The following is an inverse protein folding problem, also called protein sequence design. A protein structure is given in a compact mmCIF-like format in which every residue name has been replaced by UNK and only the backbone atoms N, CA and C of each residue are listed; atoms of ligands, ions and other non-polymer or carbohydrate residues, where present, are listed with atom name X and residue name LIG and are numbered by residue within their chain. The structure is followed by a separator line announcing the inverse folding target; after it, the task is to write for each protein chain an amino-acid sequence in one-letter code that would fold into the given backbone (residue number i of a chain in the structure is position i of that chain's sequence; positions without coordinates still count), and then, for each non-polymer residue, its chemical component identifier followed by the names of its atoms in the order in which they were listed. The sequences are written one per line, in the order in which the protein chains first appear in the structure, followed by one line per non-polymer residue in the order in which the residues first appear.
data_IF_843709152216
#
_entry.id   IF_843709152216
#
_cell.length_a   1.000
_cell.length_b   1.000
_cell.length_c   1.000
_cell.angle_alpha   90.00
_cell.angle_beta   90.00
_cell.angle_gamma   90.00
#
_symmetry.space_group_name_H-M   'P 1'
#
loop_
_entity.id
_entity.type
_entity.pdbx_description
1 polymer ?
#
# COMPACT_ATOMS: atom_id res chain seq x y z
N UNK A 1 -10.19 7.18 -1.65
CA UNK A 1 -8.92 7.49 -2.08
C UNK A 1 -7.81 7.29 -0.38
N UNK A 2 -7.21 6.02 -0.58
CA UNK A 2 -6.23 5.79 0.48
C UNK A 2 -4.87 6.57 0.65
N UNK A 3 -4.45 5.97 1.73
CA UNK A 3 -3.15 5.84 2.45
C UNK A 3 -1.90 4.71 2.60
N UNK A 4 -0.74 5.39 2.98
CA UNK A 4 0.11 3.86 3.18
C UNK A 4 1.18 4.78 4.41
N UNK A 5 0.83 4.21 5.51
CA UNK A 5 1.42 4.22 6.90
C UNK A 5 2.80 3.63 6.99
N UNK A 6 3.79 4.25 7.60
CA UNK A 6 5.19 4.32 7.95
C UNK A 6 5.13 2.69 8.95
N UNK A 7 4.07 1.81 9.12
CA UNK A 7 4.40 0.89 9.70
C UNK A 7 3.88 -0.21 8.33
N UNK A 8 3.81 0.29 7.45
CA UNK A 8 3.41 -0.49 6.31
C UNK A 8 1.26 -0.69 5.99
N UNK A 9 1.02 0.16 6.67
CA UNK A 9 -0.75 0.03 6.57
C UNK A 9 -1.14 0.22 5.38
N UNK A 10 -2.24 -0.33 4.68
CA UNK A 10 -3.26 0.57 3.82
C UNK A 10 -4.06 0.82 4.56
N UNK A 11 -4.42 2.28 4.42
CA UNK A 11 -5.61 3.18 4.89
C UNK A 11 -6.61 3.24 3.75
N UNK A 12 -8.35 3.02 4.03
CA UNK A 12 -9.10 3.47 3.63
C UNK A 12 -9.86 4.09 4.11
N UNK A 13 -10.65 5.45 3.63
CA UNK A 13 -11.90 6.08 4.79
C UNK A 13 -13.31 5.83 4.78
N UNK A 14 -13.62 4.60 4.44
CA UNK A 14 -15.15 4.12 4.84
C UNK A 14 -14.99 2.44 4.53
N UNK A 15 -15.52 1.57 5.69
CA UNK A 15 -15.88 -0.05 5.74
C UNK A 15 -15.59 -0.49 4.35
N UNK A 16 -16.54 0.00 3.37
CA UNK A 16 -16.76 -0.42 2.11
C UNK A 16 -15.59 -0.47 1.22
N UNK A 17 -15.19 0.71 1.05
CA UNK A 17 -13.52 0.45 0.68
C UNK A 17 -12.77 -0.22 0.99
N UNK A 18 -12.21 -0.34 2.57
CA UNK A 18 -11.63 -1.24 2.99
C UNK A 18 -12.13 -2.77 2.46
N UNK A 19 -12.86 -3.23 2.63
CA UNK A 19 -13.56 -4.32 2.61
C UNK A 19 -13.68 -5.05 1.00
N UNK A 20 -13.72 -3.77 0.41
CA UNK A 20 -13.32 -4.36 -1.48
C UNK A 20 -11.67 -4.45 -1.56
N UNK A 21 -11.00 -3.71 -0.89
CA UNK A 21 -10.04 -3.96 -0.86
C UNK A 21 -9.55 -5.16 -0.37
N UNK A 22 -9.63 -5.86 0.37
CA UNK A 22 -9.26 -6.78 1.27
C UNK A 22 -10.17 -7.86 0.36
N UNK A 23 -10.95 -7.61 -0.07
CA UNK A 23 -11.51 -9.02 -1.19
C UNK A 23 -11.06 -9.24 -2.15
N UNK A 24 -9.91 -8.03 -2.75
CA UNK A 24 -9.25 -8.03 -3.80
C UNK A 24 -8.14 -8.96 -3.95
N UNK A 25 -7.56 -8.26 -2.50
CA UNK A 25 -6.15 -9.01 -1.80
C UNK A 25 -6.49 -10.96 -1.62
N UNK A 26 -7.43 -11.05 -1.20
CA UNK A 26 -7.79 -12.38 -0.77
C UNK A 26 -7.55 -13.06 -1.87
N UNK A 27 -8.22 -13.04 -3.48
CA UNK A 27 -8.67 -13.57 -4.21
C UNK A 27 -7.73 -13.39 -5.51
N UNK A 28 -6.75 -12.17 -5.49
CA UNK A 28 -5.76 -12.27 -6.17
C UNK A 28 -4.74 -12.87 -6.29
N UNK A 29 -4.12 -13.70 -7.14
CA UNK A 29 -2.99 -14.52 -6.94
C UNK A 29 -1.45 -13.60 -7.36
N UNK A 30 -1.77 -12.39 -7.55
CA UNK A 30 -0.51 -11.56 -7.64
C UNK A 30 -1.52 -10.22 -7.10
N UNK A 31 -0.84 -9.38 -6.25
CA UNK A 31 -1.28 -7.96 -6.04
C UNK A 31 0.03 -6.74 -6.39
N UNK A 32 -0.01 -5.61 -6.61
CA UNK A 32 0.19 -4.27 -7.14
C UNK A 32 -0.31 -3.37 -6.51
N UNK A 33 0.68 -2.65 -5.73
CA UNK A 33 0.40 -1.24 -4.95
C UNK A 33 1.02 -0.13 -5.81
N UNK A 34 -0.55 0.73 -6.36
CA UNK A 34 0.31 1.69 -6.52
C UNK A 34 0.09 3.01 -5.83
N UNK A 35 1.43 3.53 -5.47
CA UNK A 35 1.18 4.85 -4.27
C UNK A 35 2.60 6.12 -5.35
N UNK A 36 1.38 7.21 -5.37
CA UNK A 36 2.37 8.27 -5.48
C UNK A 36 2.90 8.42 -4.14
N UNK A 37 3.88 9.80 -4.44
CA UNK A 37 4.27 10.58 -2.77
C UNK A 37 3.64 10.76 -2.14
N UNK A 38 1.68 11.09 -2.32
CA UNK A 38 0.98 11.93 -1.98
C UNK A 38 0.28 11.07 -1.08
N UNK A 39 0.49 9.41 -1.17
CA UNK A 39 -0.06 8.33 -0.64
C UNK A 39 1.01 8.27 0.98
N UNK A 40 2.09 8.50 0.91
CA UNK A 40 2.76 8.55 2.25
C UNK A 40 2.22 8.88 3.38
N UNK A 41 1.87 8.71 4.21
CA UNK A 41 1.54 9.06 5.79
C UNK A 41 -0.03 9.93 5.81
N UNK A 42 -0.31 9.72 4.92
CA UNK A 42 -2.06 9.78 4.50
C UNK A 42 -2.69 9.12 5.04
N UNK A 43 -3.35 10.23 6.25
CA UNK A 43 -4.07 9.49 6.92
C UNK A 43 -5.56 9.47 6.73
N UNK A 44 -6.08 8.10 6.93
CA UNK A 44 -7.68 7.39 6.72
C UNK A 44 -7.93 6.48 7.80
N UNK A 45 -9.19 6.26 8.45
CA UNK A 45 -9.40 6.12 9.78
C UNK A 45 -9.67 4.28 9.77
N UNK A 46 -9.94 3.49 8.74
CA UNK A 46 -9.79 2.27 8.35
C UNK A 46 -8.83 1.74 7.67
N UNK A 47 -7.88 1.26 8.57
CA UNK A 47 -7.25 -0.34 7.90
C UNK A 47 -7.79 -1.26 7.06
N UNK A 48 -7.25 -1.18 5.49
CA UNK A 48 -7.58 -1.60 4.30
C UNK A 48 -6.76 -2.95 3.87
N UNK A 49 -5.67 -3.12 4.42
CA UNK A 49 -4.64 -4.25 4.33
C UNK A 49 -3.11 -4.04 4.79
N UNK A 50 -2.29 -5.25 4.45
CA UNK A 50 -0.66 -4.30 4.98
C UNK A 50 0.17 -4.69 3.59
N UNK A 51 1.23 -3.96 3.60
CA UNK A 51 2.44 -4.18 2.69
C UNK A 51 2.81 -5.32 2.05
N UNK A 52 2.95 -6.09 2.89
CA UNK A 52 3.76 -7.58 3.25
C UNK A 52 2.49 -8.62 1.89
N UNK A 53 1.35 -7.85 1.81
CA UNK A 53 0.19 -8.79 0.84
C UNK A 53 0.31 -8.32 -0.43
N UNK A 54 1.60 -7.32 -0.17
CA UNK A 54 1.67 -6.49 -2.09
C UNK A 54 2.84 -7.55 -2.48
N UNK A 55 2.79 -7.90 -3.82
CA UNK A 55 4.03 -8.54 -4.14
C UNK A 55 5.61 -7.22 -4.97
N UNK A 56 3.95 -6.14 -5.41
CA UNK A 56 4.88 -5.20 -5.61
C UNK A 56 4.73 -3.93 -5.63
N UNK A 57 5.38 -2.56 -5.38
CA UNK A 57 5.00 -1.40 -5.30
C UNK A 57 5.28 -0.22 -6.07
N UNK A 58 4.53 -0.07 -7.19
CA UNK A 58 4.78 0.63 -8.16
C UNK A 58 4.65 1.95 -7.71
N UNK A 59 6.12 3.50 -8.07
CA UNK A 59 5.79 4.52 -7.31
C UNK A 59 6.37 5.40 -8.02
N UNK A 60 5.92 6.63 -8.12
CA UNK A 60 6.28 8.12 -9.03
C UNK A 60 7.62 8.36 -8.87
N UNK A 61 7.79 8.16 -7.64
CA UNK A 61 9.35 8.20 -7.54
C UNK A 61 9.41 7.44 -5.96
N UNK A 62 11.07 7.29 -6.58
CA UNK A 62 11.58 5.95 -5.38
C UNK A 62 12.09 6.99 -3.54
N UNK A 63 11.40 7.19 -3.18
CA UNK A 63 11.59 8.05 -1.91
C UNK A 63 12.34 7.03 -1.09
N UNK A 64 13.21 8.02 0.24
CA UNK A 64 13.76 6.92 1.19
C UNK A 64 12.40 6.20 1.98
N UNK A 65 11.29 6.85 1.87
CA UNK A 65 10.51 6.03 2.97
C UNK A 65 9.77 4.72 1.96
N UNK A 66 9.37 5.55 0.87
CA UNK A 66 9.19 3.90 -0.02
C UNK A 66 10.08 3.08 -0.08
N UNK A 67 11.70 3.08 0.03
CA UNK A 67 12.79 2.24 0.28
C UNK A 67 12.76 1.29 1.27
N UNK A 68 12.42 2.30 2.56
CA UNK A 68 12.99 1.84 3.59
C UNK A 68 11.50 0.69 3.67
N UNK A 69 10.33 1.11 3.45
CA UNK A 69 8.91 0.03 3.55
C UNK A 69 9.26 -0.94 2.21
N UNK A 70 9.45 -0.53 1.38
CA UNK A 70 9.61 -1.76 0.63
C UNK A 70 11.22 -3.19 0.91
N UNK A 71 12.23 -2.91 2.26
CA UNK A 71 13.19 -3.44 2.15
C UNK A 71 12.24 -3.94 3.75
N UNK A 72 11.30 -3.53 4.40
CA UNK A 72 11.22 -4.06 5.73
C UNK A 72 10.21 -5.11 5.53
N UNK A 73 9.51 -4.88 4.21
CA UNK A 73 8.03 -5.83 4.32
C UNK A 73 8.41 -6.24 2.97
N UNK A 74 9.86 -6.66 2.69
CA UNK A 74 9.99 -7.62 1.31
C UNK A 74 9.30 -7.37 -0.25
N UNK A 75 8.67 -6.19 -0.14
CA UNK A 75 8.37 -6.00 -1.27
C UNK A 75 8.70 -5.31 -2.16
N UNK A 76 8.79 -5.66 -3.90
CA UNK A 76 9.94 -5.64 -4.92
C UNK A 76 9.03 -3.74 -5.08
N UNK A 77 10.20 -2.88 -5.00
CA UNK A 77 9.91 -1.45 -5.59
C UNK A 77 9.96 -1.20 -6.88
N UNK A 78 9.45 -0.50 -7.62
CA UNK A 78 9.59 -0.40 -8.93
C UNK A 78 9.12 1.24 -9.09
N UNK A 79 9.63 1.99 -9.83
CA UNK A 79 9.49 3.49 -10.54
C UNK A 79 9.63 3.75 -11.89
N UNK A 80 8.78 4.84 -12.08
CA UNK A 80 7.92 4.89 -13.27
C UNK A 80 9.00 6.12 -14.05
#
# INVERSE_FOLDING_TARGET
MGGLNSRGQLLDFTPEEANLTRAIIEHSEQCWLVADKSKLERYAPVVSGELSEMHRLFVDKSTPAFQQLSLLHHVELIES
#
